data_IF_401188619786
#
_entry.id   IF_401188619786
#
_cell.length_a   1.000
_cell.length_b   1.000
_cell.length_c   1.000
_cell.angle_alpha   90.00
_cell.angle_beta   90.00
_cell.angle_gamma   90.00
#
_symmetry.space_group_name_H-M   'P 1'
#
loop_
_entity.id
_entity.type
_entity.pdbx_description
1 polymer ?
#
# COMPACT_ATOMS: atom_id res chain seq x y z
N UNK A 1 -14.72 0.03 -20.25
CA UNK A 1 -13.72 -0.74 -19.46
C UNK A 1 -13.04 -1.97 -19.97
N UNK A 2 -11.47 -1.56 -20.55
CA UNK A 2 -11.11 -2.57 -21.10
C UNK A 2 -10.74 -3.46 -20.35
N UNK A 3 -10.38 -3.27 -19.22
CA UNK A 3 -9.31 -4.73 -18.37
C UNK A 3 -10.17 -4.56 -16.60
N UNK A 4 -10.56 -5.25 -16.26
CA UNK A 4 -10.93 -5.79 -14.69
C UNK A 4 -10.13 -6.63 -13.93
N UNK A 5 -9.15 -5.89 -13.26
CA UNK A 5 -8.23 -6.90 -12.19
C UNK A 5 -8.66 -6.56 -10.64
N UNK A 6 -8.73 -7.46 -10.18
CA UNK A 6 -8.88 -7.66 -8.57
C UNK A 6 -7.51 -7.88 -8.18
N UNK A 7 -7.28 -6.88 -6.82
CA UNK A 7 -5.93 -6.69 -6.26
C UNK A 7 -6.93 -7.67 -4.57
N UNK A 8 -5.86 -8.47 -4.39
CA UNK A 8 -6.07 -9.07 -3.31
C UNK A 8 -4.79 -9.23 -2.41
N UNK A 9 -5.19 -8.89 -0.90
CA UNK A 9 -3.97 -9.04 0.04
C UNK A 9 -3.99 -10.91 0.38
N UNK A 10 -3.66 -11.47 0.63
CA UNK A 10 -3.82 -12.81 0.73
C UNK A 10 -3.75 -13.41 1.65
N UNK A 11 -3.35 -12.39 2.47
CA UNK A 11 -3.35 -11.98 4.70
C UNK A 11 -4.75 -11.79 5.26
N UNK A 12 -5.38 -11.00 4.18
CA UNK A 12 -6.71 -11.04 4.69
C UNK A 12 -8.02 -11.79 3.83
N UNK A 13 -7.54 -12.39 2.70
CA UNK A 13 -8.27 -12.85 1.35
C UNK A 13 -9.99 -12.34 1.74
N UNK A 14 -10.73 -12.98 1.47
CA UNK A 14 -11.87 -12.59 1.26
C UNK A 14 -13.03 -12.71 2.73
N UNK A 15 -12.29 -12.32 4.25
CA UNK A 15 -12.52 -12.47 5.08
C UNK A 15 -13.24 -13.79 5.70
N UNK A 16 -14.72 -13.49 6.13
CA UNK A 16 -15.76 -14.51 6.13
C UNK A 16 -16.58 -15.02 4.90
N UNK A 17 -16.22 -13.99 3.90
CA UNK A 17 -16.98 -14.79 2.66
C UNK A 17 -18.03 -14.04 2.30
N UNK A 18 -18.81 -13.39 3.63
CA UNK A 18 -20.29 -12.56 3.54
C UNK A 18 -20.42 -11.10 2.58
N UNK A 19 -21.28 -11.01 2.27
CA UNK A 19 -21.55 -9.71 1.66
C UNK A 19 -21.94 -8.62 2.49
N UNK A 20 -21.49 -7.66 3.01
CA UNK A 20 -21.80 -6.20 4.04
C UNK A 20 -23.51 -6.43 3.94
N UNK A 21 -23.74 -6.27 5.13
CA UNK A 21 -23.54 -5.93 6.59
C UNK A 21 -22.85 -6.93 7.06
N UNK A 22 -23.03 -8.66 7.06
CA UNK A 22 -22.74 -9.40 7.49
C UNK A 22 -21.57 -10.15 7.20
N UNK A 23 -20.43 -9.47 6.29
CA UNK A 23 -19.50 -9.51 6.08
C UNK A 23 -18.31 -8.46 5.07
N UNK A 24 -17.00 -8.76 4.44
CA UNK A 24 -16.16 -7.09 4.06
C UNK A 24 -16.68 -7.50 2.68
N UNK A 25 -17.30 -8.47 2.52
CA UNK A 25 -17.29 -7.92 0.47
C UNK A 25 -18.47 -7.02 0.69
N UNK A 26 -18.55 -6.38 -0.81
CA UNK A 26 -19.27 -5.51 -1.07
C UNK A 26 -20.30 -6.55 -2.31
N UNK A 27 -20.03 -7.52 -2.31
CA UNK A 27 -20.69 -8.40 -3.68
C UNK A 27 -20.35 -9.72 -3.51
N UNK A 28 -21.36 -10.75 -3.83
CA UNK A 28 -21.12 -12.34 -3.83
C UNK A 28 -19.49 -12.11 -4.59
N UNK A 29 -18.56 -13.06 -3.71
CA UNK A 29 -17.49 -13.44 -4.33
C UNK A 29 -17.43 -13.89 -5.86
N UNK A 30 -18.63 -14.88 -6.39
CA UNK A 30 -18.93 -15.30 -7.53
C UNK A 30 -18.99 -14.21 -8.75
N UNK A 31 -19.69 -13.35 -8.55
CA UNK A 31 -20.03 -12.16 -9.61
C UNK A 31 -19.01 -11.32 -9.24
N UNK A 32 -17.84 -11.07 -8.35
CA UNK A 32 -16.94 -10.38 -8.79
C UNK A 32 -15.60 -11.25 -9.70
N UNK A 33 -15.45 -12.09 -9.18
CA UNK A 33 -14.57 -13.41 -10.14
C UNK A 33 -14.77 -13.62 -11.37
N UNK A 34 -16.63 -13.72 -11.46
CA UNK A 34 -16.40 -13.67 -12.71
C UNK A 34 -16.43 -12.38 -14.28
N UNK A 35 -16.72 -11.43 -13.59
CA UNK A 35 -16.47 -9.77 -14.11
C UNK A 35 -14.61 -10.19 -14.36
N UNK A 36 -14.12 -10.60 -13.44
CA UNK A 36 -12.53 -9.99 -13.21
C UNK A 36 -11.87 -10.84 -14.73
N UNK A 37 -10.82 -10.40 -15.31
CA UNK A 37 -10.13 -11.02 -16.48
C UNK A 37 -8.99 -11.31 -16.16
N UNK A 38 -8.38 -11.01 -14.08
CA UNK A 38 -7.09 -11.20 -13.68
C UNK A 38 -7.90 -10.58 -12.23
N UNK A 39 -6.38 -12.00 -11.70
CA UNK A 39 -6.06 -11.33 -9.94
C UNK A 39 -4.80 -11.20 -9.89
N UNK A 40 -4.47 -9.94 -8.94
CA UNK A 40 -3.59 -9.64 -8.38
C UNK A 40 -3.47 -10.09 -7.05
N UNK A 41 -2.30 -10.88 -6.94
CA UNK A 41 -2.31 -11.52 -4.95
C UNK A 41 -0.86 -10.71 -4.56
N UNK A 42 -1.30 -9.47 -4.04
CA UNK A 42 -0.50 -8.17 -3.54
C UNK A 42 -0.07 -8.84 -1.96
N UNK A 43 0.87 -9.42 -2.20
CA UNK A 43 1.88 -9.74 -0.91
C UNK A 43 2.86 -9.15 -0.08
N UNK A 44 3.00 -8.63 1.44
CA UNK A 44 4.18 -7.69 2.03
C UNK A 44 5.42 -8.59 1.27
N UNK A 45 6.40 -7.77 0.92
CA UNK A 45 7.87 -8.09 0.67
C UNK A 45 8.45 -9.34 1.28
N UNK A 46 8.31 -9.71 2.40
CA UNK A 46 8.87 -10.43 3.39
C UNK A 46 7.96 -12.00 3.35
N UNK A 47 6.83 -12.07 2.58
CA UNK A 47 5.69 -12.95 2.66
C UNK A 47 6.17 -13.50 0.82
N UNK A 48 6.08 -15.17 0.89
CA UNK A 48 5.81 -16.04 0.19
C UNK A 48 4.53 -15.79 -0.69
N UNK A 49 3.92 -16.06 -1.54
CA UNK A 49 3.12 -15.76 -2.01
C UNK A 49 2.28 -16.80 -2.43
N UNK A 50 1.51 -17.47 -1.55
CA UNK A 50 0.65 -19.17 -1.45
C UNK A 50 -0.68 -18.17 -2.36
N UNK A 51 -1.20 -19.12 -3.22
CA UNK A 51 -2.46 -19.01 -3.54
C UNK A 51 -3.74 -19.56 -2.89
N UNK A 52 -4.45 -18.96 -2.23
CA UNK A 52 -5.37 -18.99 -1.38
C UNK A 52 -6.67 -20.10 -2.15
N UNK A 53 -6.91 -21.50 -0.98
CA UNK A 53 -7.87 -22.48 -1.71
C UNK A 53 -9.21 -21.73 -2.60
N UNK A 54 -9.62 -20.50 -1.93
CA UNK A 54 -10.79 -20.34 -2.48
C UNK A 54 -10.79 -19.64 -3.97
N UNK A 55 -9.10 -19.49 -4.24
CA UNK A 55 -9.21 -19.38 -5.93
C UNK A 55 -8.36 -20.24 -6.64
N UNK A 56 -8.98 -21.81 -6.24
CA UNK A 56 -8.29 -23.28 -6.98
C UNK A 56 -9.32 -23.17 -8.49
N UNK A 57 -10.66 -22.74 -8.05
CA UNK A 57 -11.74 -22.61 -9.16
C UNK A 57 -11.59 -21.06 -10.05
N UNK A 58 -10.55 -20.69 -10.03
CA UNK A 58 -10.75 -19.28 -10.95
C UNK A 58 -9.60 -19.77 -11.42
N UNK A 59 -9.97 -19.75 -13.03
CA UNK A 59 -9.28 -20.35 -14.66
C UNK A 59 -8.89 -19.52 -15.01
N UNK A 60 -8.54 -17.87 -14.64
CA UNK A 60 -8.18 -16.72 -15.51
C UNK A 60 -6.53 -16.58 -14.95
N UNK A 61 -5.63 -15.99 -15.51
CA UNK A 61 -4.11 -15.67 -14.88
C UNK A 61 -4.66 -15.08 -13.50
N UNK A 62 -3.60 -15.20 -12.61
CA UNK A 62 -3.59 -15.03 -11.37
C UNK A 62 -2.21 -14.34 -10.94
N UNK A 63 -1.77 -13.22 -11.16
CA UNK A 63 -0.77 -12.50 -10.89
C UNK A 63 0.12 -12.40 -9.30
N UNK A 64 1.29 -12.20 -9.33
CA UNK A 64 2.17 -13.14 -7.74
C UNK A 64 2.27 -10.84 -8.09
N UNK A 65 2.42 -9.97 -7.25
CA UNK A 65 3.03 -8.83 -7.10
C UNK A 65 3.62 -8.49 -5.34
N UNK A 66 4.58 -7.96 -5.37
CA UNK A 66 5.19 -7.57 -4.08
C UNK A 66 5.02 -6.14 -3.54
N UNK A 67 4.28 -5.66 -2.87
CA UNK A 67 4.58 -4.21 -2.53
C UNK A 67 5.96 -3.58 -2.34
N UNK A 68 6.75 -2.94 -2.79
CA UNK A 68 7.99 -2.94 -2.14
C UNK A 68 8.21 -1.66 -2.58
N UNK A 69 9.03 -0.42 -1.51
CA UNK A 69 9.55 0.93 -1.11
C UNK A 69 10.29 1.09 -2.93
N UNK A 70 9.74 2.45 -2.93
CA UNK A 70 10.25 2.83 -4.66
C UNK A 70 10.85 4.23 -4.80
N UNK A 71 11.56 4.31 -3.52
CA UNK A 71 11.93 5.74 -3.34
C UNK A 71 12.98 5.64 -2.92
N UNK A 72 14.22 6.83 -2.89
CA UNK A 72 15.44 7.10 -2.05
C UNK A 72 15.02 7.80 -0.82
N UNK A 73 15.48 7.23 0.15
CA UNK A 73 15.53 7.86 1.41
C UNK A 73 16.34 9.12 1.57
N UNK A 74 15.76 10.19 2.42
CA UNK A 74 16.67 11.58 2.68
C UNK A 74 17.67 11.21 3.01
N UNK A 75 19.05 11.70 2.75
CA UNK A 75 20.13 11.68 3.52
C UNK A 75 20.49 12.22 4.87
N UNK A 76 18.97 12.31 6.30
CA UNK A 76 19.33 12.87 7.08
C UNK A 76 18.46 12.35 8.04
N UNK A 77 18.14 12.92 9.49
CA UNK A 77 17.64 11.99 10.64
C UNK A 77 16.04 12.22 10.05
N UNK A 78 15.17 11.13 10.42
CA UNK A 78 13.28 11.20 9.84
C UNK A 78 12.88 11.42 10.92
N UNK A 79 11.89 12.20 11.27
CA UNK A 79 10.82 11.89 11.89
C UNK A 79 9.37 11.44 11.10
N UNK A 80 9.16 9.84 11.30
CA UNK A 80 8.47 9.48 10.06
C UNK A 80 6.54 9.36 10.98
N UNK A 81 6.30 9.70 10.15
CA UNK A 81 4.76 9.64 10.67
C UNK A 81 3.53 8.80 10.04
N UNK A 82 2.86 8.20 10.22
CA UNK A 82 1.55 7.22 9.37
C UNK A 82 0.69 6.97 10.24
N UNK A 83 -1.01 7.73 9.30
CA UNK A 83 -2.27 7.34 10.13
C UNK A 83 -2.54 5.90 9.25
N UNK A 84 -2.51 4.75 9.76
CA UNK A 84 -2.35 3.55 9.14
C UNK A 84 -3.08 2.33 9.87
N UNK A 85 -3.80 1.47 9.55
CA UNK A 85 -3.96 0.13 10.59
C UNK A 85 -2.94 0.09 11.26
N UNK A 86 -2.10 -0.20 10.35
CA UNK A 86 -0.27 -0.95 11.34
C UNK A 86 0.75 0.11 10.45
N UNK A 87 0.90 1.32 11.35
CA UNK A 87 1.77 2.00 11.07
C UNK A 87 2.81 1.54 11.34
N UNK A 88 3.45 0.37 12.06
CA UNK A 88 4.66 0.11 12.67
C UNK A 88 4.89 -0.76 11.63
N UNK A 89 4.70 -1.03 10.02
CA UNK A 89 4.99 -1.85 8.91
C UNK A 89 6.18 -0.81 8.16
N UNK A 90 5.28 0.44 8.37
CA UNK A 90 6.05 1.65 7.34
C UNK A 90 7.31 2.38 8.03
N UNK A 91 7.51 2.09 9.65
CA UNK A 91 8.77 2.56 10.39
C UNK A 91 9.69 1.11 10.23
N UNK A 92 9.09 -0.02 10.50
CA UNK A 92 9.57 -1.03 10.12
C UNK A 92 10.59 -0.83 8.51
N UNK A 93 10.19 -0.60 7.57
CA UNK A 93 10.45 -0.69 6.35
C UNK A 93 11.48 0.80 6.09
N UNK A 94 11.46 1.80 6.57
CA UNK A 94 12.46 2.73 6.85
C UNK A 94 13.29 2.58 7.05
N UNK A 95 13.22 1.76 8.80
CA UNK A 95 14.61 1.04 8.86
C UNK A 95 15.63 0.22 8.18
N UNK A 96 14.48 -0.92 7.71
CA UNK A 96 14.95 -1.53 6.60
C UNK A 96 16.09 -0.89 5.65
N UNK A 97 14.98 0.30 5.11
CA UNK A 97 16.41 0.85 3.96
C UNK A 97 17.52 1.59 4.01
N UNK A 98 17.63 1.78 5.40
CA UNK A 98 18.70 2.39 6.43
C UNK A 98 18.31 4.04 6.89
N UNK A 99 17.12 3.92 6.56
CA UNK A 99 16.51 5.30 7.05
C UNK A 99 17.07 5.44 8.42
N UNK A 100 17.66 6.86 9.33
CA UNK A 100 17.87 7.28 10.29
C UNK A 100 16.72 7.95 10.95
N UNK A 101 16.14 6.89 11.72
CA UNK A 101 14.86 7.55 12.13
C UNK A 101 14.67 7.22 13.68
N UNK A 102 14.15 9.01 13.58
CA UNK A 102 15.11 9.46 15.17
C UNK A 102 13.76 9.36 15.73
N UNK A 103 12.45 9.56 15.01
CA UNK A 103 11.14 9.75 16.27
C UNK A 103 9.84 8.86 15.08
N UNK A 104 9.72 7.94 15.61
CA UNK A 104 8.39 7.53 15.15
C UNK A 104 7.13 7.58 15.78
N UNK A 105 5.50 8.38 14.92
CA UNK A 105 4.55 8.70 15.40
C UNK A 105 3.36 8.02 14.34
N UNK A 106 2.82 7.11 15.40
CA UNK A 106 1.21 6.77 14.75
C UNK A 106 0.69 7.60 15.24
N UNK A 107 -0.66 7.76 14.07
CA UNK A 107 -1.72 7.96 14.18
C UNK A 107 -2.77 7.23 14.07
N UNK A 108 -3.90 7.48 14.40
CA UNK A 108 -5.17 6.40 14.03
C UNK A 108 -5.14 6.06 12.31
N UNK A 109 -5.76 4.86 12.30
CA UNK A 109 -6.24 4.95 10.67
C UNK A 109 -7.30 6.11 10.12
N UNK A 110 -6.88 5.93 8.81
CA UNK A 110 -7.33 7.72 8.31
C UNK A 110 -7.27 8.73 9.15
N UNK A 111 -6.45 9.16 10.31
CA UNK A 111 -6.62 10.31 10.91
C UNK A 111 -6.68 11.94 9.54
N UNK A 112 -7.63 12.44 10.03
CA UNK A 112 -7.47 13.77 9.34
C UNK A 112 -6.33 14.95 10.14
N UNK A 113 -4.95 14.74 9.58
CA UNK A 113 -4.06 15.82 9.86
C UNK A 113 -4.84 17.12 10.05
N UNK A 114 -4.48 18.16 11.28
CA UNK A 114 -4.70 18.99 11.60
C UNK A 114 -3.71 20.06 11.42
N UNK A 115 -4.13 20.90 11.37
CA UNK A 115 -2.92 22.16 11.26
C UNK A 115 -1.90 22.01 12.85
N UNK A 116 -2.56 21.71 13.49
CA UNK A 116 -1.34 21.45 15.35
C UNK A 116 -0.86 20.18 14.84
N UNK A 117 -1.77 19.01 14.29
CA UNK A 117 -0.61 17.88 14.08
C UNK A 117 0.85 17.84 13.66
N UNK A 118 0.46 18.83 12.32
CA UNK A 118 1.77 19.11 11.36
C UNK A 118 2.59 19.81 12.34
N UNK A 119 2.21 21.06 13.13
CA UNK A 119 3.04 21.87 13.61
C UNK A 119 3.98 21.55 14.75
N UNK A 120 3.31 20.47 15.64
CA UNK A 120 3.52 19.72 16.42
C UNK A 120 4.60 18.39 16.06
N UNK A 121 4.63 17.78 14.89
CA UNK A 121 5.13 16.86 14.19
C UNK A 121 7.06 17.86 13.30
N UNK A 122 6.50 19.32 13.04
CA UNK A 122 7.68 20.22 12.63
C UNK A 122 8.57 20.26 13.76
N UNK A 123 7.82 20.61 15.32
CA UNK A 123 8.66 20.88 16.36
C UNK A 123 9.40 19.74 16.71
N UNK A 124 8.98 18.56 16.37
CA UNK A 124 9.61 16.87 16.28
C UNK A 124 10.73 17.54 15.81
N UNK A 125 10.40 17.41 14.61
CA UNK A 125 11.71 17.51 13.52
C UNK A 125 12.50 18.68 13.55
N UNK A 126 12.48 19.27 14.27
CA UNK A 126 13.64 20.64 14.48
C UNK A 126 13.96 20.20 15.61
N UNK A 127 13.60 19.68 16.28
CA UNK A 127 14.30 19.25 18.12
C UNK A 127 15.10 17.91 17.63
N UNK A 128 14.73 17.33 16.68
CA UNK A 128 16.09 16.01 16.14
C UNK A 128 17.16 16.07 14.94
N UNK A 129 16.74 17.82 14.37
CA UNK A 129 17.17 17.96 12.95
C UNK A 129 16.95 17.30 12.01
N UNK A 130 15.50 16.68 11.89
CA UNK A 130 15.26 16.03 10.94
C UNK A 130 14.34 16.28 10.08
N UNK A 131 14.38 15.41 9.31
CA UNK A 131 13.16 15.78 7.80
C UNK A 131 11.73 14.91 8.31
N UNK A 132 10.87 15.55 7.96
CA UNK A 132 9.39 14.81 8.04
C UNK A 132 9.41 14.05 6.89
N UNK A 133 8.88 12.75 6.93
CA UNK A 133 8.47 11.40 6.06
C UNK A 133 7.04 10.65 6.57
N UNK A 134 6.63 9.73 5.25
CA UNK A 134 5.15 9.67 5.51
C UNK A 134 5.00 9.21 4.60
N UNK A 135 3.92 7.84 4.23
CA UNK A 135 3.68 7.06 3.28
C UNK A 135 2.86 8.44 2.23
N UNK A 136 2.64 7.89 0.84
CA UNK A 136 1.45 8.48 -0.43
C UNK A 136 0.75 8.63 0.19
N UNK A 137 -0.05 7.50 0.95
CA UNK A 137 -1.59 7.70 1.09
C UNK A 137 -2.02 8.97 2.16
N UNK A 138 -1.25 9.50 3.22
CA UNK A 138 -1.08 9.99 4.16
C UNK A 138 -0.81 11.47 3.49
N UNK A 139 0.41 11.14 2.37
CA UNK A 139 0.23 12.63 1.74
C UNK A 139 -0.52 12.97 1.46
N UNK A 140 -1.50 12.16 0.57
CA UNK A 140 -2.87 12.27 -0.06
C UNK A 140 -3.84 13.14 0.66
N UNK A 141 -4.16 13.18 2.07
CA UNK A 141 -4.49 13.92 2.89
C UNK A 141 -3.82 15.44 3.45
N UNK A 142 -2.79 15.80 3.24
CA UNK A 142 -2.33 16.94 3.36
C UNK A 142 -2.70 18.19 2.53
N UNK A 143 -2.70 19.54 2.98
CA UNK A 143 -2.70 20.43 1.60
C UNK A 143 -1.58 20.52 0.78
N UNK A 144 -1.73 21.01 -0.09
CA UNK A 144 0.10 21.31 -0.72
C UNK A 144 0.50 21.73 -0.27
N UNK A 145 0.42 22.83 0.87
CA UNK A 145 1.44 23.49 1.31
C UNK A 145 2.19 22.39 2.43
N UNK A 146 1.41 21.63 2.89
CA UNK A 146 2.20 20.88 4.00
C UNK A 146 2.74 19.41 3.14
N UNK A 147 2.42 19.10 2.21
CA UNK A 147 2.88 18.07 1.49
C UNK A 147 4.16 18.65 1.07
N UNK A 148 4.58 19.70 0.14
CA UNK A 148 5.86 20.20 0.00
C UNK A 148 6.89 20.26 0.60
N UNK A 149 6.33 20.23 2.18
CA UNK A 149 7.60 20.40 2.99
C UNK A 149 7.78 18.30 3.82
N UNK A 150 7.14 17.86 3.11
CA UNK A 150 7.42 16.61 3.93
C UNK A 150 7.81 15.67 2.77
N UNK A 151 8.82 14.66 3.41
CA UNK A 151 9.08 13.84 2.23
C UNK A 151 7.93 12.55 1.79
N UNK A 152 7.94 11.53 0.96
CA UNK A 152 7.01 10.96 0.72
C UNK A 152 7.89 9.77 0.26
N UNK A 153 7.44 8.09 0.93
CA UNK A 153 8.36 7.28 0.53
C UNK A 153 7.05 6.57 -0.18
N UNK A 154 7.10 6.17 -1.38
CA UNK A 154 6.25 5.80 -2.44
C UNK A 154 6.56 3.98 -2.37
N UNK A 155 5.25 3.29 -2.65
CA UNK A 155 5.60 1.52 -2.67
C UNK A 155 5.33 1.79 -4.31
N UNK A 156 5.82 1.10 -5.09
CA UNK A 156 5.32 -0.17 -6.18
C UNK A 156 5.06 -1.50 -5.76
N UNK A 157 3.97 -1.71 -6.54
CA UNK A 157 4.13 -3.12 -7.46
C UNK A 157 4.83 -3.77 -7.71
N UNK A 158 5.96 -4.92 -7.61
CA UNK A 158 6.87 -5.52 -8.56
C UNK A 158 6.34 -7.08 -8.59
N UNK A 159 5.86 -7.28 -9.82
CA UNK A 159 5.19 -8.52 -9.93
C UNK A 159 6.53 -9.41 -10.57
N UNK A 160 6.33 -10.77 -9.90
CA UNK A 160 7.46 -11.82 -10.33
C UNK A 160 7.13 -12.57 -11.88
N UNK A 161 6.45 -12.10 -12.59
CA UNK A 161 6.32 -12.67 -13.96
C UNK A 161 6.10 -11.57 -14.43
N UNK A 162 7.06 -10.77 -15.12
CA UNK A 162 6.88 -9.72 -16.12
C UNK A 162 6.02 -10.06 -17.23
N UNK A 163 6.16 -11.35 -17.96
CA UNK A 163 5.74 -12.25 -18.89
C UNK A 163 4.11 -11.98 -19.13
N UNK A 164 4.09 -12.65 -17.84
CA UNK A 164 2.34 -12.56 -17.15
C UNK A 164 1.44 -11.23 -17.22
N UNK A 165 2.22 -10.20 -16.66
CA UNK A 165 1.77 -8.91 -16.90
C UNK A 165 1.05 -8.10 -18.34
N UNK A 166 2.56 -8.72 -18.90
CA UNK A 166 2.61 -8.21 -20.43
C UNK A 166 1.69 -8.43 -21.44
N UNK A 167 1.26 -9.73 -21.20
CA UNK A 167 0.50 -10.80 -21.67
C UNK A 167 -1.03 -10.78 -21.24
N UNK A 168 -1.12 -10.09 -20.24
CA UNK A 168 -2.69 -9.71 -19.90
C UNK A 168 -2.95 -7.80 -20.20
N UNK A 169 -1.92 -7.58 -20.13
CA UNK A 169 -1.69 -5.75 -21.15
C UNK A 169 -1.89 -5.71 -22.20
N UNK A 170 -1.28 -6.28 -23.33
CA UNK A 170 -0.74 -6.72 -24.80
C UNK A 170 -2.22 -5.67 -25.58
N UNK A 171 -3.33 -6.52 -25.54
CA UNK A 171 -4.89 -6.02 -26.34
C UNK A 171 -5.01 -4.41 -25.87
N UNK A 172 -4.36 -3.95 -24.56
CA UNK A 172 -4.51 -3.01 -24.19
C UNK A 172 -3.59 -1.83 -25.12
N UNK A 173 -2.67 -2.07 -25.17
CA UNK A 173 -1.59 -1.61 -25.65
C UNK A 173 -1.76 -1.32 -26.97
N UNK A 174 -2.43 -2.40 -28.35
CA UNK A 174 -2.56 -2.36 -29.57
C UNK A 174 -3.59 -1.18 -30.30
N UNK A 175 -4.18 -1.03 -28.86
CA UNK A 175 -5.36 -0.23 -29.33
C UNK A 175 -4.76 1.81 -29.36
#
# INVERSE_FOLDING_TARGET
KDLSIIAVDPAYGIGNGQVFPAGPLRERLEHGLARADAIVLLSPSSASPETPAWLERFTKPILHARLEPAGILPDSNLVAFAGLARPEKFFDTLAAMGGKVAEAVPFSDHHPYSEDDLRHLEEIAKDHDARLITTEKDAARLTPAWRARVAVLPVAARFTADAALENLLAPIRSR
#
